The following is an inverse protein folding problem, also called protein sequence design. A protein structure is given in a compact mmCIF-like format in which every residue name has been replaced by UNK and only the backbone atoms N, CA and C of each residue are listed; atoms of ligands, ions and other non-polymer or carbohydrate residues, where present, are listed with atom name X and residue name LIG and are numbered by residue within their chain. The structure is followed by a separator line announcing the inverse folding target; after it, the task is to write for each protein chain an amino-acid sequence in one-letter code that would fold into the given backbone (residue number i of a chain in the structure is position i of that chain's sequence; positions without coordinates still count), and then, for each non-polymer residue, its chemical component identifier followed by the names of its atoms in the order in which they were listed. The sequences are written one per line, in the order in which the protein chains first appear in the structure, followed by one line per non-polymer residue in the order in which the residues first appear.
data_IF_641496994223
#
_entry.id   IF_641496994223
#
_cell.length_a   1.000
_cell.length_b   1.000
_cell.length_c   1.000
_cell.angle_alpha   90.00
_cell.angle_beta   90.00
_cell.angle_gamma   90.00
#
_symmetry.space_group_name_H-M   'P 1'
#
loop_
_entity.id
_entity.type
_entity.pdbx_description
1 polymer ?
#
# COMPACT_ATOMS: atom_id res chain seq x y z
N UNK A 1 -20.45 13.39 -5.18
CA UNK A 1 -19.06 13.88 -5.55
C UNK A 1 -18.48 14.42 -4.26
N UNK A 2 -17.64 13.74 -3.63
CA UNK A 2 -16.83 14.27 -1.91
C UNK A 2 -16.07 15.48 -2.10
N UNK A 3 -16.61 16.61 -2.24
CA UNK A 3 -15.08 17.70 -2.30
C UNK A 3 -13.96 17.30 -0.61
N UNK A 4 -12.93 16.74 -1.07
CA UNK A 4 -11.95 16.41 0.02
C UNK A 4 -10.57 17.56 -0.42
N UNK A 5 -10.70 18.35 0.54
CA UNK A 5 -9.43 19.11 1.26
C UNK A 5 -8.47 17.91 0.56
N UNK A 6 -7.57 18.74 0.18
CA UNK A 6 -5.70 17.95 -0.12
C UNK A 6 -5.63 18.71 1.15
N UNK A 7 -4.98 17.36 2.01
CA UNK A 7 -4.00 17.87 3.10
C UNK A 7 -4.76 17.83 4.41
N UNK A 8 -5.67 17.16 4.40
CA UNK A 8 -6.20 17.00 5.75
C UNK A 8 -7.09 15.18 5.67
N UNK A 9 -6.50 14.48 4.52
CA UNK A 9 -7.02 12.98 4.20
C UNK A 9 -6.05 12.11 4.79
N UNK A 10 -6.64 11.45 5.46
CA UNK A 10 -5.66 10.14 6.25
C UNK A 10 -5.45 9.47 4.70
N UNK A 11 -4.84 7.89 4.79
CA UNK A 11 -4.58 7.10 4.46
C UNK A 11 -4.25 5.83 4.60
N UNK A 12 -5.30 4.72 4.18
CA UNK A 12 -4.93 3.54 5.03
C UNK A 12 -4.88 2.66 4.56
N UNK A 13 -3.62 2.68 4.16
CA UNK A 13 -2.92 1.57 2.46
C UNK A 13 -3.46 0.32 3.01
N UNK A 14 -4.12 -0.68 3.82
CA UNK A 14 -4.24 -1.59 3.85
C UNK A 14 -4.81 -1.84 5.08
N UNK A 15 -6.24 -2.73 5.39
CA UNK A 15 -7.13 -3.10 5.91
C UNK A 15 -8.08 -3.94 5.49
N UNK A 16 -8.70 -4.83 6.53
CA UNK A 16 -9.31 -5.50 6.59
C UNK A 16 -10.78 -5.15 7.47
N UNK A 17 -11.14 -3.80 7.86
CA UNK A 17 -12.60 -3.71 8.35
C UNK A 17 -13.16 -2.28 7.78
N UNK A 18 -13.80 -2.52 7.69
CA UNK A 18 -14.13 -1.07 6.72
C UNK A 18 -14.62 -0.17 7.47
N UNK A 19 -13.96 0.94 7.45
CA UNK A 19 -14.47 2.33 8.22
C UNK A 19 -14.81 3.53 7.85
N UNK A 20 -16.13 3.78 8.11
CA UNK A 20 -16.78 4.93 7.40
C UNK A 20 -15.97 6.49 8.50
N UNK A 21 -15.55 6.85 7.42
CA UNK A 21 -15.07 8.48 7.69
C UNK A 21 -14.83 9.31 6.20
N UNK A 22 -15.32 10.97 6.38
CA UNK A 22 -15.48 11.63 5.64
C UNK A 22 -14.06 11.85 5.05
N UNK A 23 -12.84 11.74 5.71
CA UNK A 23 -11.46 12.14 5.87
C UNK A 23 -10.75 11.01 5.57
N UNK A 24 -11.07 10.16 5.37
CA UNK A 24 -10.34 8.87 5.03
C UNK A 24 -10.33 8.01 3.79
N UNK A 25 -8.98 7.66 2.86
CA UNK A 25 -9.48 7.04 1.92
C UNK A 25 -8.75 5.37 2.12
N UNK A 26 -9.26 4.33 2.07
CA UNK A 26 -8.80 3.39 2.76
C UNK A 26 -8.74 2.08 1.32
N UNK A 27 -7.73 1.69 1.52
CA UNK A 27 -7.90 -0.35 0.73
C UNK A 27 -8.18 -1.08 1.39
N UNK A 28 -9.42 -1.27 1.06
CA UNK A 28 -9.76 -2.79 1.97
C UNK A 28 -9.53 -4.17 1.25
N UNK A 29 -8.75 -5.03 1.83
CA UNK A 29 -8.40 -6.16 1.47
C UNK A 29 -9.35 -7.42 1.41
N UNK A 30 -10.08 -7.88 0.48
CA UNK A 30 -11.18 -8.63 0.53
C UNK A 30 -10.78 -10.47 0.02
N UNK A 31 -11.61 -10.94 0.53
CA UNK A 31 -11.35 -12.32 0.69
C UNK A 31 -11.51 -12.43 -1.10
N UNK A 32 -11.30 -13.69 -2.07
CA UNK A 32 -11.45 -13.74 -3.16
C UNK A 32 -12.88 -14.20 -3.20
N UNK A 33 -13.58 -14.85 -2.35
CA UNK A 33 -15.11 -15.11 -2.11
C UNK A 33 -16.32 -14.47 -1.48
N UNK A 34 -15.68 -13.38 -1.54
CA UNK A 34 -16.39 -11.83 -1.06
C UNK A 34 -16.72 -11.27 -2.54
N UNK A 35 -18.09 -10.60 -2.54
CA UNK A 35 -18.22 -9.68 -3.48
C UNK A 35 -17.85 -8.48 -3.12
N UNK A 36 -17.07 -7.55 -4.48
CA UNK A 36 -16.73 -6.30 -4.34
C UNK A 36 -17.79 -5.42 -4.24
N UNK A 37 -17.68 -4.51 -3.27
CA UNK A 37 -18.59 -3.47 -2.90
C UNK A 37 -18.72 -2.43 -4.39
N UNK A 38 -19.72 -1.65 -4.69
CA UNK A 38 -20.15 -0.68 -5.26
C UNK A 38 -18.94 -0.03 -5.61
N UNK A 39 -18.78 0.56 -4.11
CA UNK A 39 -17.96 1.86 -3.59
C UNK A 39 -17.11 1.96 -2.57
N UNK A 40 -15.87 2.15 -2.33
CA UNK A 40 -14.45 2.08 -2.45
C UNK A 40 -13.37 2.08 -3.16
N UNK A 41 -12.14 1.56 -2.71
CA UNK A 41 -11.27 0.93 -2.79
C UNK A 41 -10.80 -0.60 -2.10
N UNK A 42 -10.62 -1.09 -3.28
CA UNK A 42 -10.60 -2.59 -2.52
C UNK A 42 -8.76 -3.23 -2.92
N UNK A 43 -8.14 -4.37 -2.71
CA UNK A 43 -7.36 -5.34 -3.17
C UNK A 43 -8.01 -6.46 -2.87
N UNK A 44 -7.92 -7.21 -4.01
CA UNK A 44 -8.16 -9.23 -3.99
C UNK A 44 -6.50 -9.50 -4.05
N UNK A 45 -6.09 -11.22 -3.47
CA UNK A 45 -5.13 -11.60 -3.64
C UNK A 45 -5.64 -12.68 -3.08
N UNK A 46 -4.37 -14.11 -3.59
CA UNK A 46 -4.39 -15.08 -2.90
C UNK A 46 -3.39 -15.14 -2.03
N UNK A 47 -3.51 -15.00 -0.58
CA UNK A 47 -2.43 -14.98 0.75
C UNK A 47 -1.65 -16.28 0.30
N UNK A 48 -0.63 -16.37 1.03
CA UNK A 48 0.32 -17.66 0.56
C UNK A 48 -0.64 -18.79 1.97
N UNK A 49 -1.23 -18.53 2.99
CA UNK A 49 -2.04 -19.20 3.52
C UNK A 49 -2.81 -20.47 2.78
N UNK A 50 -3.47 -19.77 2.15
CA UNK A 50 -4.28 -20.40 1.09
C UNK A 50 -3.74 -21.60 0.95
N UNK A 51 -2.52 -22.31 0.93
CA UNK A 51 -2.13 -23.48 0.73
C UNK A 51 -2.16 -23.94 1.48
N UNK A 52 -2.33 -23.73 2.98
CA UNK A 52 -2.88 -24.80 3.66
C UNK A 52 -4.11 -25.57 3.95
N UNK A 53 -5.01 -25.11 3.03
CA UNK A 53 -6.03 -26.17 2.43
C UNK A 53 -6.09 -26.73 1.60
N UNK A 54 -6.17 -28.19 1.66
CA UNK A 54 -5.80 -29.29 0.93
C UNK A 54 -6.46 -29.25 -0.18
N UNK A 55 -7.79 -28.98 -0.64
CA UNK A 55 -8.81 -28.64 -1.03
C UNK A 55 -8.39 -27.19 -1.98
N UNK A 56 -7.49 -27.08 -1.70
CA UNK A 56 -7.03 -25.51 -1.94
C UNK A 56 -6.72 -25.77 -3.84
N UNK A 57 -7.74 -24.85 -4.73
CA UNK A 57 -7.05 -25.04 -6.19
C UNK A 57 -6.67 -24.25 -6.70
N UNK A 58 -5.70 -23.92 -7.06
CA UNK A 58 -4.68 -22.84 -7.24
C UNK A 58 -4.95 -22.13 -8.88
N UNK A 59 -5.06 -22.96 -9.86
CA UNK A 59 -5.64 -22.29 -10.81
C UNK A 59 -7.20 -22.00 -10.90
N UNK A 60 -8.04 -22.78 -10.24
CA UNK A 60 -9.33 -21.72 -10.16
C UNK A 60 -9.47 -20.36 -9.28
N UNK A 61 -8.56 -20.28 -8.39
CA UNK A 61 -8.23 -18.83 -7.76
C UNK A 61 -7.95 -18.00 -8.06
N UNK A 62 -6.92 -18.56 -9.02
CA UNK A 62 -6.19 -17.10 -9.83
C UNK A 62 -7.10 -16.75 -11.00
N UNK A 63 -8.08 -17.61 -11.56
CA UNK A 63 -9.17 -17.31 -12.43
C UNK A 63 -9.78 -16.16 -11.83
N UNK A 64 -10.91 -16.50 -10.43
CA UNK A 64 -11.09 -15.82 -9.86
C UNK A 64 -10.44 -14.33 -9.50
N UNK A 65 -9.80 -14.30 -9.08
CA UNK A 65 -8.62 -13.30 -9.30
C UNK A 65 -8.22 -12.28 -10.12
N UNK A 66 -8.27 -12.98 -11.05
CA UNK A 66 -8.58 -11.96 -12.44
C UNK A 66 -9.31 -11.35 -13.00
N UNK A 67 -10.21 -12.40 -12.61
CA UNK A 67 -11.98 -11.57 -12.56
C UNK A 67 -11.74 -10.56 -11.80
N UNK A 68 -11.32 -10.44 -10.41
CA UNK A 68 -12.05 -9.41 -9.14
C UNK A 68 -10.75 -8.71 -9.97
N UNK A 69 -9.64 -8.54 -10.07
CA UNK A 69 -9.09 -7.55 -10.38
C UNK A 69 -9.32 -6.58 -11.89
N UNK A 70 -9.93 -6.97 -12.56
CA UNK A 70 -10.79 -6.29 -13.56
C UNK A 70 -11.75 -5.56 -13.17
N UNK A 71 -11.93 -5.31 -12.33
CA UNK A 71 -13.28 -4.29 -11.31
C UNK A 71 -12.62 -3.06 -11.37
N UNK A 72 -13.81 -1.65 -11.28
CA UNK A 72 -12.84 -0.46 -11.63
C UNK A 72 -12.22 -0.37 -10.19
N UNK A 73 -13.29 -0.94 -9.06
CA UNK A 73 -13.13 -0.34 -7.64
C UNK A 73 -12.33 -1.34 -6.60
N UNK A 74 -11.55 -2.30 -7.73
CA UNK A 74 -9.86 -2.76 -7.44
C UNK A 74 -9.02 -2.38 -7.40
N UNK A 75 -8.28 -1.68 -6.87
CA UNK A 75 -6.63 -0.89 -7.40
C UNK A 75 -5.96 -1.45 -7.08
N UNK A 76 -5.68 -2.66 -6.48
CA UNK A 76 -4.48 -3.64 -6.29
C UNK A 76 -4.39 -4.77 -6.39
N UNK A 77 -3.72 -5.25 -6.18
CA UNK A 77 -3.63 -7.23 -5.96
C UNK A 77 -2.99 -7.12 -4.60
N UNK A 78 -3.54 -8.02 -3.85
CA UNK A 78 -3.12 -8.11 -2.53
C UNK A 78 -4.42 -8.24 -1.42
N UNK A 79 -4.25 -9.27 -0.37
CA UNK A 79 -2.72 -9.59 -0.04
C UNK A 79 -2.11 -10.53 -0.98
N UNK A 80 -0.93 -10.66 -0.91
CA UNK A 80 -0.19 -11.93 -1.80
C UNK A 80 1.01 -11.51 -0.94
N UNK A 81 1.67 -13.26 -1.65
CA UNK A 81 2.99 -12.63 -0.56
C UNK A 81 3.94 -14.22 -0.51
N UNK A 82 4.90 -13.89 0.95
CA UNK A 82 6.01 -14.67 1.11
C UNK A 82 5.71 -14.82 2.68
N UNK A 83 5.59 -16.24 3.07
CA UNK A 83 5.98 -16.25 4.67
C UNK A 83 6.80 -17.63 4.98
N UNK A 84 8.10 -17.53 5.40
CA UNK A 84 8.53 -18.55 5.50
C UNK A 84 8.36 -19.16 7.26
N UNK A 85 8.18 -18.82 7.73
CA UNK A 85 7.34 -19.78 9.33
C UNK A 85 5.82 -20.02 9.25
N UNK A 86 6.00 -20.06 7.88
CA UNK A 86 3.94 -20.67 7.88
C UNK A 86 4.57 -21.59 7.47
N UNK A 87 3.88 -23.10 7.64
CA UNK A 87 3.63 -24.13 7.39
C UNK A 87 3.42 -24.58 6.25
N UNK A 88 2.89 -24.00 5.13
CA UNK A 88 3.29 -24.49 3.53
C UNK A 88 4.33 -24.37 3.35
N UNK A 89 4.42 -25.12 2.58
CA UNK A 89 5.67 -25.33 1.64
C UNK A 89 5.87 -24.26 1.05
N UNK A 90 7.25 -23.39 1.05
CA UNK A 90 7.69 -22.32 0.48
C UNK A 90 7.61 -22.47 -1.28
N UNK A 91 8.23 -23.55 -1.65
CA UNK A 91 8.54 -23.38 -3.23
C UNK A 91 6.96 -23.10 -3.82
N UNK A 92 5.81 -23.84 -2.94
CA UNK A 92 4.42 -23.57 -3.40
C UNK A 92 4.28 -21.85 -3.37
N UNK A 93 4.86 -21.62 -2.12
CA UNK A 93 4.50 -20.29 -2.01
C UNK A 93 5.28 -19.05 -3.12
N UNK A 94 6.03 -19.75 -3.62
CA UNK A 94 7.08 -19.15 -4.34
C UNK A 94 6.25 -19.05 -5.95
N UNK A 95 5.73 -20.36 -6.30
CA UNK A 95 5.03 -20.35 -7.80
C UNK A 95 4.02 -19.63 -7.60
N UNK A 96 2.89 -19.84 -6.58
CA UNK A 96 1.77 -18.77 -6.57
C UNK A 96 2.07 -17.41 -6.35
N UNK A 97 3.14 -17.01 -6.02
CA UNK A 97 3.01 -15.94 -5.72
C UNK A 97 3.85 -15.19 -7.10
N UNK A 98 4.47 -15.93 -7.95
CA UNK A 98 5.42 -15.39 -9.53
C UNK A 98 3.76 -15.73 -9.73
N UNK A 99 2.85 -16.15 -10.09
CA UNK A 99 1.49 -16.01 -10.74
C UNK A 99 1.04 -14.87 -10.30
N UNK A 100 0.95 -14.69 -9.66
CA UNK A 100 0.21 -13.22 -9.15
C UNK A 100 1.09 -11.97 -9.68
N UNK A 101 2.62 -12.00 -9.86
CA UNK A 101 2.87 -11.21 -10.46
C UNK A 101 2.96 -11.08 -11.46
N UNK A 102 3.36 -12.19 -12.49
CA UNK A 102 2.14 -12.31 -13.63
C UNK A 102 1.01 -11.04 -14.05
N UNK A 103 0.04 -11.75 -13.22
CA UNK A 103 -1.43 -10.79 -13.18
C UNK A 103 -1.17 -9.39 -12.89
N UNK A 104 -0.74 -8.63 -12.24
CA UNK A 104 -0.27 -7.90 -11.71
C UNK A 104 0.06 -7.11 -13.10
N UNK A 105 1.72 -7.55 -13.30
CA UNK A 105 1.78 -6.42 -14.52
C UNK A 105 1.33 -6.35 -15.84
N UNK A 106 0.12 -7.84 -16.51
CA UNK A 106 -0.75 -7.66 -17.62
C UNK A 106 -1.63 -7.03 -16.91
N UNK A 107 -1.98 -6.90 -15.78
CA UNK A 107 -3.28 -5.95 -15.46
C UNK A 107 -2.64 -4.17 -14.82
N UNK A 108 -1.40 -4.37 -15.22
CA UNK A 108 -1.07 -3.24 -14.49
C UNK A 108 -1.92 -2.82 -13.05
N UNK A 109 -1.88 -3.53 -12.25
CA UNK A 109 -2.36 -3.42 -10.65
C UNK A 109 -1.13 -2.87 -9.58
N UNK A 110 -0.62 -2.07 -8.79
CA UNK A 110 0.28 -2.48 -7.92
C UNK A 110 -0.24 -3.50 -6.68
N UNK A 111 0.97 -3.97 -6.17
CA UNK A 111 0.43 -5.26 -5.39
C UNK A 111 1.08 -4.69 -3.38
N UNK A 112 0.03 -5.06 -3.46
CA UNK A 112 -0.19 -4.99 -1.81
C UNK A 112 0.97 -6.66 -1.18
N UNK A 113 1.92 -6.48 -0.12
CA UNK A 113 2.52 -7.81 -0.16
C UNK A 113 2.86 -8.02 1.52
N UNK A 114 2.13 -9.40 1.58
CA UNK A 114 2.87 -10.14 2.47
C UNK A 114 3.97 -10.65 2.89
N UNK A 115 4.80 -9.84 3.79
CA UNK A 115 6.48 -10.04 3.65
C UNK A 115 6.57 -11.09 5.41
N UNK A 116 7.10 -12.07 5.60
CA UNK A 116 7.17 -12.52 6.54
C UNK A 116 8.45 -13.26 6.37
N UNK A 117 9.60 -12.93 6.80
CA UNK A 117 11.03 -13.21 6.86
C UNK A 117 11.54 -13.77 5.17
N UNK A 118 11.18 -13.31 4.23
CA UNK A 118 11.01 -13.46 3.01
C UNK A 118 11.68 -12.29 2.22
N UNK A 119 12.50 -10.88 2.42
CA UNK A 119 12.95 -10.04 1.89
C UNK A 119 13.48 -10.16 1.21
N UNK A 120 14.31 -11.16 1.38
CA UNK A 120 15.56 -11.57 -0.14
C UNK A 120 14.92 -12.15 -1.16
N UNK A 121 13.94 -12.70 -1.14
CA UNK A 121 13.27 -13.93 -2.16
C UNK A 121 12.19 -12.81 -3.09
N UNK A 122 10.96 -11.70 -1.65
CA UNK A 122 10.49 -11.03 -2.90
C UNK A 122 11.78 -10.09 -3.54
N UNK A 123 12.57 -9.51 -2.69
CA UNK A 123 13.80 -8.45 -3.54
C UNK A 123 14.13 -9.72 -5.29
N UNK A 124 14.39 -10.72 -5.27
CA UNK A 124 14.73 -11.52 -6.23
C UNK A 124 13.72 -11.97 -7.07
N UNK A 125 12.67 -12.34 -6.76
CA UNK A 125 11.45 -12.38 -7.62
C UNK A 125 10.77 -10.83 -8.31
N UNK A 126 11.20 -9.93 -7.45
CA UNK A 126 11.08 -8.54 -8.60
C UNK A 126 12.20 -8.50 -9.46
N UNK A 127 13.57 -8.86 -9.28
CA UNK A 127 14.15 -8.68 -9.78
C UNK A 127 14.40 -9.62 -10.91
N UNK A 128 13.83 -11.00 -11.16
CA UNK A 128 13.76 -12.20 -12.04
C UNK A 128 12.42 -11.53 -13.39
N UNK A 129 11.19 -11.36 -12.28
CA UNK A 129 9.87 -10.69 -13.34
C UNK A 129 10.85 -9.55 -14.03
N UNK A 130 11.48 -8.72 -13.59
CA UNK A 130 11.91 -7.31 -13.92
C UNK A 130 10.45 -6.33 -13.99
N UNK A 131 9.52 -6.35 -12.56
CA UNK A 131 8.39 -6.00 -12.30
C UNK A 131 8.58 -4.55 -12.58
N UNK A 132 7.68 -4.20 -12.77
CA UNK A 132 7.55 -2.98 -13.24
C UNK A 132 6.23 -1.86 -12.09
N UNK A 133 5.25 -2.72 -11.66
CA UNK A 133 4.50 -2.40 -10.89
C UNK A 133 4.70 -2.22 -9.84
N UNK A 134 4.02 -0.89 -9.15
CA UNK A 134 4.25 -0.86 -7.88
C UNK A 134 4.33 -1.91 -6.66
N UNK A 135 4.96 -2.30 -5.93
CA UNK A 135 4.81 -3.25 -4.61
C UNK A 135 4.89 -2.41 -3.15
N UNK A 136 4.27 -2.41 -2.30
CA UNK A 136 4.24 -2.29 -0.97
C UNK A 136 4.04 -3.60 -0.08
N UNK A 137 5.07 -3.50 0.74
CA UNK A 137 5.30 -4.02 1.99
C UNK A 137 4.08 -3.96 2.98
N UNK A 138 3.47 -4.43 3.10
CA UNK A 138 2.40 -4.15 3.85
C UNK A 138 3.01 -4.50 5.71
N UNK A 139 2.31 -4.12 6.74
CA UNK A 139 2.86 -4.96 7.88
C UNK A 139 4.56 -4.92 8.66
N UNK A 140 5.06 -4.14 7.48
CA UNK A 140 6.39 -3.82 7.44
C UNK A 140 7.20 -3.22 9.59
N UNK A 141 7.97 -4.40 9.57
CA UNK A 141 8.54 -4.04 11.36
C UNK A 141 9.98 -3.95 11.24
N UNK A 142 10.63 -4.17 10.50
CA UNK A 142 12.16 -4.29 10.20
C UNK A 142 13.16 -3.56 10.48
N UNK A 143 14.10 -3.89 10.36
CA UNK A 143 15.19 -2.83 11.09
C UNK A 143 15.72 -1.83 9.78
N UNK A 144 16.56 -0.72 10.31
CA UNK A 144 17.12 -0.05 8.82
C UNK A 144 18.05 -0.87 7.64
N UNK A 145 18.32 -1.64 7.81
CA UNK A 145 18.97 -2.50 6.86
C UNK A 145 18.42 -3.58 5.78
N UNK A 146 16.88 -3.47 6.43
CA UNK A 146 15.60 -4.15 6.11
C UNK A 146 15.29 -3.18 5.00
N UNK A 147 14.95 -1.62 5.49
CA UNK A 147 14.55 -0.67 5.14
C UNK A 147 15.19 -0.17 3.75
N UNK A 148 16.55 -0.33 3.60
CA UNK A 148 17.30 0.56 2.61
C UNK A 148 17.88 -1.02 1.55
N UNK A 149 17.48 -2.08 1.58
CA UNK A 149 17.34 -2.85 0.78
C UNK A 149 16.15 -2.93 -0.04
N UNK A 150 14.75 -2.82 0.62
CA UNK A 150 13.75 -2.68 -0.05
C UNK A 150 13.49 -1.35 -0.74
N UNK A 151 13.96 -0.17 -0.08
CA UNK A 151 13.46 1.14 -0.86
C UNK A 151 14.57 0.76 -2.22
N UNK A 152 15.93 0.83 -2.03
CA UNK A 152 17.10 0.38 -2.42
C UNK A 152 16.50 -0.09 -3.85
N UNK A 153 15.29 -0.79 -4.08
CA UNK A 153 14.41 -1.62 -5.13
C UNK A 153 13.28 -1.46 -5.60
N UNK A 154 12.89 0.11 -5.29
CA UNK A 154 12.01 0.84 -5.38
C UNK A 154 10.60 0.56 -5.01
N UNK A 155 10.67 -0.44 -3.76
CA UNK A 155 9.43 -0.91 -2.69
C UNK A 155 9.15 -0.17 -1.88
N UNK A 156 8.31 0.41 -1.62
CA UNK A 156 7.53 1.08 -0.58
C UNK A 156 7.03 0.24 1.01
N UNK A 157 7.03 0.84 2.07
CA UNK A 157 6.62 0.35 2.52
C UNK A 157 6.03 1.00 3.82
N UNK A 158 4.45 -0.35 4.15
CA UNK A 158 3.46 0.54 4.66
C UNK A 158 3.39 0.13 6.46
N UNK A 159 3.38 0.70 7.10
CA UNK A 159 3.77 0.39 8.46
C UNK A 159 2.16 0.93 9.59
N UNK A 160 2.10 -0.24 10.28
CA UNK A 160 0.84 -0.36 11.45
C UNK A 160 1.30 -0.15 12.78
N UNK A 161 0.27 -1.29 13.40
CA UNK A 161 0.22 -1.12 15.13
C UNK A 161 1.25 -1.03 15.58
N UNK A 162 2.65 -2.12 14.75
CA UNK A 162 3.72 -2.72 15.52
C UNK A 162 4.66 -1.01 15.63
N UNK A 163 4.18 -0.01 14.97
CA UNK A 163 4.63 1.48 15.29
C UNK A 163 4.60 1.96 16.31
N UNK A 164 3.25 1.39 17.21
CA UNK A 164 2.80 1.72 18.55
C UNK A 164 3.44 1.23 19.94
N UNK A 165 4.12 0.60 19.30
CA UNK A 165 5.28 -0.19 20.58
C UNK A 165 6.99 0.03 20.46
N UNK A 166 7.08 0.71 21.17
CA UNK A 166 8.14 1.19 21.40
C UNK A 166 9.73 -0.05 21.57
N UNK A 167 9.21 -1.28 22.26
CA UNK A 167 10.18 -2.53 22.26
C UNK A 167 10.14 -2.97 20.25
N UNK A 168 9.66 -2.54 20.10
CA UNK A 168 9.48 -3.30 18.73
C UNK A 168 10.88 -2.45 17.19
N UNK A 169 11.30 -3.00 16.64
CA UNK A 169 12.58 -2.95 16.23
C UNK A 169 12.05 -1.65 15.08
N UNK A 170 11.19 -1.41 14.74
CA UNK A 170 10.12 -0.31 13.66
C UNK A 170 10.20 0.87 14.34
N UNK A 171 9.89 1.05 15.50
CA UNK A 171 9.66 2.10 16.40
C UNK A 171 11.46 3.14 16.48
N UNK A 172 12.23 2.11 16.21
CA UNK A 172 13.92 2.61 16.48
C UNK A 172 13.82 3.03 15.15
N UNK A 173 14.04 2.47 14.54
CA UNK A 173 14.07 2.43 12.41
C UNK A 173 13.35 3.26 11.88
N UNK A 174 12.12 3.45 11.93
CA UNK A 174 11.18 4.29 11.48
C UNK A 174 11.79 5.31 10.33
N UNK A 175 12.29 6.19 11.39
CA UNK A 175 13.19 7.37 10.50
C UNK A 175 13.99 7.33 10.00
N UNK A 176 14.33 5.92 9.50
CA UNK A 176 15.03 5.99 8.56
C UNK A 176 14.24 5.49 7.38
N UNK A 177 12.70 5.43 6.89
CA UNK A 177 12.09 5.20 5.33
C UNK A 177 11.81 6.72 5.38
N UNK A 178 12.45 6.84 4.01
CA UNK A 178 12.24 7.62 3.01
C UNK A 178 10.81 7.61 2.77
N UNK A 179 10.15 9.04 3.32
CA UNK A 179 8.87 9.75 3.37
C UNK A 179 8.50 9.32 1.97
N UNK A 180 9.06 9.40 0.66
CA UNK A 180 8.83 9.06 -0.94
C UNK A 180 8.25 8.02 -0.87
N UNK A 181 8.23 6.54 0.20
CA UNK A 181 8.44 5.22 0.16
C UNK A 181 7.39 4.74 1.09
N UNK A 182 6.97 5.49 2.18
CA UNK A 182 6.21 5.76 3.06
C UNK A 182 4.55 5.76 2.73
N UNK A 183 3.86 4.66 3.09
CA UNK A 183 2.65 4.78 3.66
C UNK A 183 2.33 3.92 5.22
N UNK A 184 1.16 4.27 5.46
CA UNK A 184 0.39 3.38 7.14
C UNK A 184 -1.12 2.97 6.50
N UNK A 185 -1.03 2.02 8.00
CA UNK A 185 -2.06 1.48 7.66
C UNK A 185 -2.62 1.10 9.03
N UNK A 186 -3.82 0.11 9.10
CA UNK A 186 -4.51 -0.87 10.26
C UNK A 186 -4.58 -1.62 10.45
N UNK A 187 -4.45 -3.08 8.73
CA UNK A 187 -4.32 -3.84 8.81
C UNK A 187 -5.86 -4.27 9.66
N UNK A 188 -5.26 -5.83 10.65
CA UNK A 188 -6.75 -5.89 11.29
C UNK A 188 -7.20 -5.18 12.98
N UNK A 189 -6.18 -3.74 12.82
CA UNK A 189 -6.55 -3.11 14.05
C UNK A 189 -8.26 -2.56 13.96
N UNK A 190 -8.45 -2.43 15.36
CA UNK A 190 -9.94 -2.13 15.11
C UNK A 190 -9.90 -0.09 15.45
N UNK A 191 -8.35 0.46 15.97
CA UNK A 191 -8.33 1.86 16.28
C UNK A 191 -8.05 2.33 14.36
N UNK A 192 -8.38 3.72 14.56
CA UNK A 192 -8.44 4.68 13.48
C UNK A 192 -6.75 4.72 12.94
N UNK A 193 -6.51 4.79 11.62
CA UNK A 193 -5.48 5.36 11.09
C UNK A 193 -4.65 6.04 11.75
N UNK A 194 -5.28 7.08 12.07
CA UNK A 194 -5.11 8.64 13.02
C UNK A 194 -3.73 8.01 14.23
N UNK A 195 -4.06 6.98 14.90
CA UNK A 195 -3.22 6.96 16.11
C UNK A 195 -1.99 6.40 15.20
N UNK A 196 -1.66 5.88 14.25
CA UNK A 196 -0.25 5.66 13.51
C UNK A 196 0.00 7.38 13.00
N UNK A 197 -0.19 7.62 12.63
CA UNK A 197 -0.12 9.29 12.01
C UNK A 197 0.43 10.23 13.29
N UNK A 198 -0.20 10.00 14.08
CA UNK A 198 -0.10 10.78 15.79
C UNK A 198 1.72 10.16 15.38
N UNK A 199 2.14 8.76 15.99
CA UNK A 199 3.07 8.20 16.31
C UNK A 199 4.21 8.74 15.43
N UNK A 200 3.40 8.30 14.01
CA UNK A 200 4.82 8.89 13.03
C UNK A 200 5.20 9.90 12.83
N UNK A 201 4.26 11.06 13.14
CA UNK A 201 4.79 12.58 13.11
C UNK A 201 5.44 12.49 13.98
N UNK A 202 5.31 12.21 15.47
CA UNK A 202 6.15 12.35 16.84
C UNK A 202 7.32 11.93 16.19
N UNK A 203 8.07 10.49 15.78
CA UNK A 203 9.31 10.25 15.46
C UNK A 203 9.97 10.73 14.52
N UNK A 204 9.16 11.29 13.20
CA UNK A 204 9.84 11.96 12.38
C UNK A 204 10.09 13.12 12.78
N UNK A 205 9.48 14.15 13.60
CA UNK A 205 9.42 15.70 13.99
C UNK A 205 8.70 16.33 13.23
N UNK A 206 7.91 15.95 12.96
CA UNK A 206 6.88 16.47 11.81
C UNK A 206 5.33 16.93 12.18
N UNK A 207 4.77 17.51 11.42
CA UNK A 207 3.32 17.46 12.04
C UNK A 207 2.55 16.70 11.08
N UNK A 208 1.29 16.78 11.48
CA UNK A 208 0.19 15.23 10.78
C UNK A 208 -0.47 15.93 9.50
N UNK A 209 -0.39 17.30 9.07
CA UNK A 209 -0.77 17.55 8.03
C UNK A 209 0.68 17.48 7.01
N UNK A 210 1.76 17.61 6.96
CA UNK A 210 2.60 17.56 6.47
C UNK A 210 2.96 15.73 6.22
N UNK A 211 2.50 15.46 6.70
CA UNK A 211 2.41 13.94 6.79
C UNK A 211 1.53 13.10 5.45
N UNK A 212 0.33 13.88 5.86
CA UNK A 212 -0.78 12.96 5.41
C UNK A 212 -0.77 14.03 3.91
N UNK A 213 -0.34 15.11 3.34
CA UNK A 213 0.12 15.26 2.06
C UNK A 213 1.41 14.36 1.40
N UNK A 214 2.11 14.41 1.94
CA UNK A 214 3.36 13.69 1.61
C UNK A 214 2.76 11.93 1.23
N UNK A 215 1.95 11.35 2.45
CA UNK A 215 1.12 10.25 1.92
C UNK A 215 0.42 10.01 0.74
N UNK A 216 -0.59 11.08 0.87
CA UNK A 216 -1.55 11.40 -0.10
C UNK A 216 -0.98 11.69 -1.45
N UNK A 217 0.61 12.23 -2.05
CA UNK A 217 0.85 12.54 -2.48
C UNK A 217 1.61 10.85 -2.89
N UNK A 218 2.12 10.01 -2.31
CA UNK A 218 2.45 8.51 -2.78
C UNK A 218 1.37 7.68 -3.33
N UNK A 219 0.27 7.90 -3.23
CA UNK A 219 -1.22 7.37 -2.90
C UNK A 219 -1.19 8.21 -4.57
N UNK A 220 -1.10 9.02 -4.96
CA UNK A 220 -1.65 9.62 -5.81
C UNK A 220 -0.51 9.14 -7.07
N UNK A 221 0.20 8.94 -6.81
CA UNK A 221 1.49 8.75 -7.74
C UNK A 221 1.23 6.90 -8.26
N UNK A 222 1.01 6.16 -7.26
CA UNK A 222 0.91 4.61 -7.15
C UNK A 222 -0.74 4.44 -8.27
N UNK A 223 -1.49 5.40 -7.42
CA UNK A 223 -2.82 4.55 -8.00
C UNK A 223 -3.85 5.36 -9.24
N UNK A 224 -2.63 6.61 -9.62
CA UNK A 224 -3.32 7.44 -10.56
C UNK A 224 -4.72 8.32 -10.15
N UNK A 225 -4.44 8.81 -9.29
CA UNK A 225 -5.53 9.81 -8.52
C UNK A 225 -4.98 11.05 -9.20
N UNK A 226 -6.23 11.37 -10.61
CA UNK A 226 -6.13 12.69 -10.95
C UNK A 226 -6.38 14.15 -10.27
N UNK A 227 -5.81 14.53 -9.69
CA UNK A 227 -6.16 16.17 -9.01
C UNK A 227 -6.37 17.18 -10.31
N UNK A 228 -8.41 16.67 -10.30
CA UNK A 228 -8.30 17.68 -11.15
C UNK A 228 -8.65 19.28 -11.20
N UNK A 229 -7.55 19.50 -11.38
CA UNK A 229 -7.55 21.78 -11.23
C UNK A 229 -6.01 22.01 -12.30
N UNK A 230 -7.02 23.28 -12.80
CA UNK A 230 -6.37 23.82 -14.46
C UNK A 230 -4.67 23.66 -14.03
N UNK A 231 -3.97 23.51 -13.27
CA UNK A 231 -2.67 23.63 -13.33
C UNK A 231 -1.54 22.37 -12.98
N UNK A 232 -2.68 21.30 -13.62
CA UNK A 232 -1.30 19.89 -13.27
C UNK A 232 -0.28 19.78 -14.36
N UNK A 233 -0.29 20.39 -15.42
CA UNK A 233 0.81 20.59 -16.65
C UNK A 233 2.10 21.62 -15.50
N UNK A 234 1.64 22.28 -14.46
CA UNK A 234 2.82 23.45 -13.67
C UNK A 234 3.74 22.65 -13.03
N UNK A 235 2.86 22.00 -12.29
CA UNK A 235 3.31 21.32 -10.39
C UNK A 235 4.56 20.41 -11.17
N UNK A 236 4.14 19.13 -12.16
CA UNK A 236 5.60 18.58 -12.24
C UNK A 236 6.59 19.23 -12.83
N UNK A 237 6.89 20.40 -13.36
CA UNK A 237 7.96 21.18 -13.37
C UNK A 237 8.18 21.65 -12.28
N UNK A 238 7.69 22.17 -11.50
CA UNK A 238 7.79 22.75 -10.22
C UNK A 238 8.58 21.78 -9.05
N UNK A 239 8.13 20.56 -8.65
CA UNK A 239 9.09 19.52 -8.09
C UNK A 239 10.45 19.01 -8.64
N UNK A 240 10.55 19.54 -9.97
CA UNK A 240 11.53 18.97 -10.82
C UNK A 240 12.50 20.57 -10.34
N UNK A 241 12.11 21.45 -9.80
CA UNK A 241 12.87 22.67 -9.98
C UNK A 241 13.19 23.00 -8.41
N UNK A 242 12.62 22.96 -7.33
CA UNK A 242 12.85 22.94 -6.21
C UNK A 242 12.38 24.33 -5.61
N UNK A 243 11.35 24.64 -6.28
CA UNK A 243 11.08 26.40 -5.86
C UNK A 243 9.74 26.41 -5.39
N UNK A 244 9.21 26.69 -3.94
CA UNK A 244 7.99 26.62 -2.88
C UNK A 244 7.89 28.05 -3.31
N UNK A 245 6.24 28.06 -4.21
CA UNK A 245 5.64 29.27 -3.55
C UNK A 245 4.48 29.43 -2.70
N UNK A 246 4.75 30.43 -1.87
CA UNK A 246 4.67 31.12 -0.62
C UNK A 246 2.85 30.31 -0.58
N UNK A 247 2.08 30.05 0.06
CA UNK A 247 0.31 30.08 -0.10
C UNK A 247 -0.22 31.19 0.40
N UNK A 248 -1.50 31.66 -0.75
CA UNK A 248 -2.52 32.55 -0.34
C UNK A 248 -3.40 31.28 0.50
N UNK A 249 -4.28 31.96 1.33
CA UNK A 249 -5.53 30.89 1.61
C UNK A 249 -6.49 30.64 0.29
N UNK A 250 -7.39 29.48 0.68
CA UNK A 250 -8.51 29.17 -0.31
C UNK A 250 -8.26 28.02 -1.44
N UNK A 251 -7.76 26.81 -1.68
CA UNK A 251 -8.20 26.66 -3.26
C UNK A 251 -8.92 25.45 -3.25
N UNK A 252 -9.86 25.15 -2.86
CA UNK A 252 -10.67 23.51 -2.80
C UNK A 252 -10.05 22.76 -3.94
N UNK A 253 -9.14 21.94 -3.96
CA UNK A 253 -8.95 20.64 -4.80
C UNK A 253 -10.37 19.84 -5.06
N UNK A 254 -10.78 19.30 -5.93
CA UNK A 254 -11.74 17.85 -6.23
C UNK A 254 -10.28 16.84 -6.65
N UNK A 255 -10.71 15.76 -5.74
CA UNK A 255 -10.37 14.78 -6.47
C UNK A 255 -10.92 13.56 -7.09
N UNK A 256 -10.59 13.01 -8.25
CA UNK A 256 -11.52 12.13 -8.43
C UNK A 256 -10.34 10.72 -8.85
N UNK A 257 -10.25 9.45 -8.47
CA UNK A 257 -9.67 8.46 -8.73
C UNK A 257 -10.62 7.59 -9.73
N UNK A 258 -10.17 6.61 -10.35
CA UNK A 258 -10.66 5.89 -11.75
C UNK A 258 -11.67 4.93 -11.07
#
# INVERSE_FOLDING_TARGET
MIKRVLGTTFIDIHTHLVKTDDNLIQIVNLDLNQPCPEQGYFSYGIHPWALDDVEFQAEKALQTLEEKLKLPQVIALGEAGLDKIHKASFERQIELFERQIELSETLQKPMILHDVRSHNEIIALRKKHKAKQPWIVHGFSGAEQDIKQLIGQGIYLSVGESLLHPERKIYKSFKFIDLDFLFLETDMAEFGVEKVYETAAKLLETDIVTLQKQIFTNFARLFGCETRGRETRHWALILIAGLLPQWGQEDSLVVSCP
#
